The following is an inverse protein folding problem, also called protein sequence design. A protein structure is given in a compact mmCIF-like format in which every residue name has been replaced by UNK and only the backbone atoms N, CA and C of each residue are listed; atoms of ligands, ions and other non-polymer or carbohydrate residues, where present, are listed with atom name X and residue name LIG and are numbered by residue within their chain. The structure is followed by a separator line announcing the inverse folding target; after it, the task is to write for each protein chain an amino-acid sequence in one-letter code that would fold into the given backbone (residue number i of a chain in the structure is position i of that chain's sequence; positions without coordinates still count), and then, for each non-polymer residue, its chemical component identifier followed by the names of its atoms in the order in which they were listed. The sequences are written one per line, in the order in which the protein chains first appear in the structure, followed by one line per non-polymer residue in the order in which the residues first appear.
data_IF_292718960986
#
_entry.id   IF_292718960986
#
_cell.length_a   1.000
_cell.length_b   1.000
_cell.length_c   1.000
_cell.angle_alpha   90.00
_cell.angle_beta   90.00
_cell.angle_gamma   90.00
#
_symmetry.space_group_name_H-M   'P 1'
#
loop_
_entity.id
_entity.type
_entity.pdbx_description
1 polymer ?
#
# COMPACT_ATOMS: atom_id res chain seq x y z
N UNK A 1 22.04 -17.08 5.59
CA UNK A 1 21.27 -17.37 4.51
C UNK A 1 20.70 -16.32 3.49
N UNK A 2 20.48 -15.38 4.28
CA UNK A 2 20.72 -14.11 3.07
C UNK A 2 21.62 -13.51 2.38
N UNK A 3 22.49 -13.47 2.96
CA UNK A 3 23.96 -13.46 2.70
C UNK A 3 24.46 -14.09 1.59
N UNK A 4 24.49 -15.43 2.14
CA UNK A 4 24.48 -16.69 0.90
C UNK A 4 23.43 -16.41 -0.62
N UNK A 5 22.63 -16.29 -0.24
CA UNK A 5 21.58 -16.11 -1.03
C UNK A 5 22.16 -14.93 -2.24
N UNK A 6 21.99 -13.81 -1.29
CA UNK A 6 22.50 -12.69 -2.29
C UNK A 6 24.00 -12.85 -3.06
N UNK A 7 25.24 -13.66 -2.42
CA UNK A 7 26.25 -13.88 -3.12
C UNK A 7 25.53 -14.96 -4.10
N UNK A 8 25.11 -16.09 -3.81
CA UNK A 8 24.42 -16.59 -5.18
C UNK A 8 24.26 -15.87 -6.37
N UNK A 9 22.72 -15.43 -5.94
CA UNK A 9 22.29 -14.41 -6.87
C UNK A 9 22.95 -13.63 -7.94
N UNK A 10 23.87 -12.85 -7.01
CA UNK A 10 25.33 -12.13 -8.11
C UNK A 10 26.02 -12.83 -8.77
N UNK A 11 26.07 -14.14 -8.53
CA UNK A 11 27.53 -15.01 -8.84
C UNK A 11 27.00 -16.08 -9.97
N UNK A 12 25.38 -16.43 -9.96
CA UNK A 12 24.98 -17.26 -11.30
C UNK A 12 25.00 -15.97 -11.79
N UNK A 13 24.83 -17.10 -13.96
CA UNK A 13 24.76 -17.00 -15.00
C UNK A 13 22.85 -16.27 -15.37
N UNK A 14 22.43 -17.05 -14.69
CA UNK A 14 20.56 -17.06 -14.73
C UNK A 14 20.14 -17.24 -13.08
N UNK A 15 20.25 -16.33 -12.72
CA UNK A 15 19.57 -15.83 -11.28
C UNK A 15 17.99 -16.00 -11.73
N UNK A 16 17.24 -17.01 -10.30
CA UNK A 16 15.63 -16.62 -10.94
C UNK A 16 15.91 -15.12 -10.26
N UNK A 17 15.95 -14.25 -9.17
CA UNK A 17 16.48 -12.94 -8.88
C UNK A 17 17.39 -12.42 -9.27
N UNK A 18 17.72 -11.44 -10.26
CA UNK A 18 18.48 -10.63 -11.14
C UNK A 18 18.48 -9.37 -10.31
N UNK A 19 19.69 -9.12 -9.12
CA UNK A 19 19.95 -8.05 -8.47
C UNK A 19 20.70 -6.69 -9.23
N UNK A 20 20.95 -7.04 -10.39
CA UNK A 20 21.21 -6.68 -11.48
C UNK A 20 20.23 -5.44 -11.65
N UNK A 21 19.52 -5.93 -12.00
CA UNK A 21 17.95 -5.12 -12.31
C UNK A 21 18.21 -3.54 -11.95
N UNK A 22 18.63 -3.53 -10.17
CA UNK A 22 18.89 -2.55 -9.24
C UNK A 22 19.60 -0.89 -9.73
N UNK A 23 20.78 -1.83 -11.09
CA UNK A 23 21.38 -1.11 -11.61
C UNK A 23 20.62 0.02 -12.44
N UNK A 24 19.41 -0.04 -12.92
CA UNK A 24 18.36 0.91 -13.62
C UNK A 24 18.19 1.52 -12.40
N UNK A 25 17.88 2.88 -13.09
CA UNK A 25 17.34 4.13 -11.90
C UNK A 25 16.03 3.99 -12.17
N UNK A 26 15.71 3.82 -12.85
CA UNK A 26 13.73 3.80 -13.08
C UNK A 26 13.52 2.59 -12.50
N UNK A 27 13.86 1.71 -12.75
CA UNK A 27 13.49 0.19 -12.37
C UNK A 27 13.70 0.66 -10.11
N UNK A 28 14.85 0.84 -9.87
CA UNK A 28 15.23 0.93 -8.93
C UNK A 28 14.42 2.15 -7.75
N UNK A 29 13.70 3.30 -8.69
CA UNK A 29 12.89 4.25 -8.47
C UNK A 29 11.53 3.50 -8.06
N UNK A 30 10.95 2.81 -9.18
CA UNK A 30 9.53 2.24 -9.26
C UNK A 30 9.69 1.16 -7.94
N UNK A 31 11.10 0.57 -7.84
CA UNK A 31 10.72 -0.60 -6.55
C UNK A 31 11.00 -0.18 -5.08
N UNK A 32 11.79 0.96 -5.36
CA UNK A 32 11.27 2.02 -3.92
C UNK A 32 9.76 2.09 -3.83
N UNK A 33 9.27 2.94 -4.65
CA UNK A 33 7.84 3.34 -4.55
C UNK A 33 6.86 2.40 -4.96
N UNK A 34 7.16 1.29 -4.92
CA UNK A 34 6.25 0.16 -4.76
C UNK A 34 6.02 -0.26 -3.38
N UNK A 35 7.40 -0.17 -3.01
CA UNK A 35 7.90 -0.97 -1.26
C UNK A 35 7.10 -0.10 -0.26
N UNK A 36 7.32 1.37 -0.28
CA UNK A 36 6.79 2.24 0.54
C UNK A 36 5.46 2.12 0.25
N UNK A 37 4.95 2.22 -0.61
CA UNK A 37 3.13 2.41 -0.81
C UNK A 37 3.05 0.56 -0.70
N UNK A 38 3.78 0.09 -0.59
CA UNK A 38 2.71 -1.34 -0.53
C UNK A 38 2.70 -1.60 1.62
N UNK A 39 3.95 -1.34 2.10
CA UNK A 39 4.18 -1.40 3.68
C UNK A 39 2.78 -0.16 3.94
N UNK A 40 2.87 1.09 3.40
CA UNK A 40 1.40 1.71 4.13
C UNK A 40 0.58 1.02 3.68
N UNK A 41 0.11 0.60 2.61
CA UNK A 41 -1.20 0.29 1.74
C UNK A 41 -1.46 -0.66 2.88
N UNK A 42 -1.14 -1.64 2.83
CA UNK A 42 -1.54 -3.46 3.24
C UNK A 42 -1.38 -3.39 5.32
N UNK A 43 -0.65 -2.26 5.52
CA UNK A 43 -0.50 -1.96 6.81
C UNK A 43 -1.43 -1.48 7.21
N UNK A 44 -2.40 -0.17 6.80
CA UNK A 44 -3.18 0.41 6.70
C UNK A 44 -4.99 -0.70 6.31
N UNK A 45 -5.15 -1.43 5.64
CA UNK A 45 -5.51 -2.44 5.40
C UNK A 45 -5.88 -3.34 6.39
N UNK A 46 -4.84 -3.72 7.11
CA UNK A 46 -5.06 -4.45 7.94
C UNK A 46 -5.57 -3.62 9.59
N UNK A 47 -5.63 -2.25 9.79
CA UNK A 47 -5.96 -1.49 10.88
C UNK A 47 -7.67 -1.46 10.83
N UNK A 48 -7.66 -1.23 9.50
CA UNK A 48 -9.48 -0.94 9.64
C UNK A 48 -10.11 -1.46 9.99
N UNK A 49 -10.09 -3.33 9.50
CA UNK A 49 -10.96 -4.43 9.67
C UNK A 49 -10.83 -4.34 11.14
N UNK A 50 -9.69 -4.19 12.18
CA UNK A 50 -9.38 -4.19 13.47
C UNK A 50 -9.97 -2.68 13.89
N UNK A 51 -10.02 -1.93 13.29
CA UNK A 51 -10.88 -0.46 14.64
C UNK A 51 -12.43 -1.23 14.04
N UNK A 52 -13.17 -1.62 12.79
CA UNK A 52 -14.07 -2.03 12.79
C UNK A 52 -15.02 -2.84 14.04
N UNK A 53 -13.95 -3.77 14.29
CA UNK A 53 -14.45 -5.00 14.69
C UNK A 53 -14.14 -4.71 16.44
N UNK A 54 -12.68 -4.05 17.05
CA UNK A 54 -12.58 -3.63 18.46
C UNK A 54 -13.63 -2.43 19.04
N UNK A 55 -13.26 -1.58 17.60
CA UNK A 55 -13.94 -0.31 17.91
C UNK A 55 -15.07 0.08 18.03
N UNK A 56 -15.59 -0.25 16.89
CA UNK A 56 -17.05 -0.23 16.22
C UNK A 56 -17.88 -1.42 16.70
N UNK A 57 -17.51 -2.58 16.87
CA UNK A 57 -18.01 -4.00 17.36
C UNK A 57 -18.62 -4.51 15.79
N UNK A 58 -18.32 -3.97 15.16
CA UNK A 58 -19.14 -4.72 13.47
C UNK A 58 -18.54 -5.88 13.87
N UNK A 59 -19.35 -6.59 13.41
CA UNK A 59 -19.27 -8.20 13.01
C UNK A 59 -18.23 -8.24 11.63
N UNK A 60 -17.14 -9.63 11.46
CA UNK A 60 -16.74 -9.32 10.58
C UNK A 60 -17.10 -9.25 8.93
N UNK A 61 -18.80 -9.70 9.13
CA UNK A 61 -19.04 -9.37 7.98
C UNK A 61 -19.71 -8.10 7.07
N UNK A 62 -19.89 -7.53 8.38
CA UNK A 62 -20.18 -5.93 8.30
C UNK A 62 -18.85 -5.22 8.03
N UNK A 63 -17.90 -5.40 8.73
CA UNK A 63 -16.69 -4.68 8.62
C UNK A 63 -16.24 -5.33 6.91
N UNK A 64 -16.62 -6.09 6.71
CA UNK A 64 -16.23 -6.83 4.93
C UNK A 64 -16.91 -6.04 3.90
N UNK A 65 -18.04 -5.38 4.25
CA UNK A 65 -19.36 -4.57 3.62
C UNK A 65 -19.01 -3.57 3.53
N UNK A 66 -18.27 -2.93 4.71
CA UNK A 66 -18.01 -1.61 4.75
C UNK A 66 -16.84 -1.01 3.86
N UNK A 67 -15.98 -1.92 3.17
CA UNK A 67 -14.82 -2.00 2.65
C UNK A 67 -14.73 -2.06 1.18
N UNK A 68 -16.21 -2.52 0.66
CA UNK A 68 -16.73 -2.67 -0.87
C UNK A 68 -15.72 -0.97 -1.24
N UNK A 69 -16.48 -0.32 -1.08
CA UNK A 69 -16.17 0.77 -1.40
C UNK A 69 -14.76 1.32 -2.14
N UNK A 70 -13.52 0.47 -1.53
CA UNK A 70 -12.67 0.93 -1.78
C UNK A 70 -12.14 -0.25 -2.79
N UNK A 71 -12.82 -1.13 -2.75
CA UNK A 71 -12.71 -2.46 -3.89
C UNK A 71 -13.53 -1.91 -5.31
N UNK A 72 -14.29 -1.15 -5.40
CA UNK A 72 -15.01 -0.68 -6.30
C UNK A 72 -14.26 0.94 -6.76
N UNK A 73 -13.45 1.25 -6.08
CA UNK A 73 -12.76 2.53 -6.68
C UNK A 73 -11.57 2.01 -7.38
N UNK A 74 -10.98 1.34 -6.74
CA UNK A 74 -9.59 0.69 -7.29
C UNK A 74 -10.06 -0.34 -8.57
N UNK A 75 -11.06 -0.75 -8.96
CA UNK A 75 -11.85 -1.41 -9.90
C UNK A 75 -12.05 -0.17 -10.98
N UNK A 76 -12.45 0.73 -10.83
CA UNK A 76 -12.80 2.12 -11.54
C UNK A 76 -11.94 2.91 -12.22
N UNK A 77 -10.84 2.93 -11.49
CA UNK A 77 -9.01 3.51 -12.25
C UNK A 77 -8.64 3.06 -12.19
N UNK A 78 -8.29 1.61 -11.92
CA UNK A 78 -7.48 0.64 -13.30
C UNK A 78 -7.42 0.80 -14.88
N UNK A 79 -8.47 1.03 -15.26
CA UNK A 79 -8.36 0.59 -16.44
C UNK A 79 -8.39 2.19 -17.09
N UNK A 80 -8.65 2.92 -16.25
CA UNK A 80 -8.24 4.91 -16.65
C UNK A 80 -6.68 4.83 -16.58
N UNK A 81 -6.12 4.53 -15.26
CA UNK A 81 -4.63 4.10 -15.12
C UNK A 81 -3.64 3.77 -16.18
N UNK A 82 -4.36 3.15 -16.79
CA UNK A 82 -3.77 1.74 -18.00
C UNK A 82 -3.76 2.80 -18.98
N UNK A 83 -4.62 3.34 -19.47
CA UNK A 83 -4.68 4.31 -20.57
C UNK A 83 -4.07 5.58 -20.65
N UNK A 84 -4.15 6.41 -19.16
CA UNK A 84 -3.47 7.42 -18.87
C UNK A 84 -1.55 6.81 -18.76
N UNK A 85 -1.98 6.27 -18.37
CA UNK A 85 -0.17 5.82 -17.93
C UNK A 85 0.50 5.45 -19.23
N UNK A 86 -0.54 4.89 -20.86
CA UNK A 86 0.46 4.57 -21.81
C UNK A 86 0.53 5.74 -22.51
N UNK A 87 -0.43 6.88 -22.38
CA UNK A 87 -0.51 8.61 -23.25
C UNK A 87 0.36 9.64 -22.16
N UNK A 88 0.82 9.81 -21.14
CA UNK A 88 1.23 10.62 -20.16
C UNK A 88 2.70 9.83 -19.42
N UNK A 89 2.67 8.82 -19.45
CA UNK A 89 3.85 8.41 -18.66
C UNK A 89 3.34 8.10 -16.99
N UNK A 90 4.48 6.78 -16.89
CA UNK A 90 3.85 6.52 -15.60
C UNK A 90 4.25 7.40 -14.20
N UNK A 91 5.32 8.47 -14.46
CA UNK A 91 5.28 9.35 -13.40
C UNK A 91 4.74 10.56 -13.18
N UNK A 92 3.93 11.11 -13.86
CA UNK A 92 3.03 11.47 -13.80
C UNK A 92 1.50 11.57 -13.03
N UNK A 93 1.01 10.09 -13.73
CA UNK A 93 -0.23 9.39 -12.85
C UNK A 93 0.44 9.08 -11.47
N UNK A 94 1.24 8.02 -11.08
CA UNK A 94 1.59 7.52 -9.79
C UNK A 94 1.64 8.58 -8.51
N UNK A 95 2.25 9.89 -9.00
CA UNK A 95 1.81 11.12 -7.68
C UNK A 95 1.29 11.48 -7.41
N UNK A 96 -0.03 11.57 -8.42
CA UNK A 96 -0.97 11.64 -8.01
C UNK A 96 -2.21 10.64 -7.52
N UNK A 97 -2.06 9.32 -7.72
CA UNK A 97 -2.85 8.46 -7.14
C UNK A 97 -2.23 8.36 -5.86
N UNK A 98 -0.99 8.56 -5.63
CA UNK A 98 0.04 8.46 -4.05
C UNK A 98 -1.16 9.85 -3.77
N UNK A 99 -1.15 11.07 -3.63
CA UNK A 99 -2.05 11.92 -3.40
C UNK A 99 -3.11 11.53 -2.99
N UNK A 100 -3.89 10.86 -3.77
CA UNK A 100 -5.73 10.49 -3.23
C UNK A 100 -5.36 9.33 -2.14
N UNK A 101 -4.36 8.39 -2.27
CA UNK A 101 -3.95 7.49 -1.26
C UNK A 101 -4.08 8.19 0.08
N UNK A 102 -2.81 9.36 0.37
CA UNK A 102 -2.48 10.19 1.45
C UNK A 102 -3.61 10.73 1.99
N UNK A 103 -4.63 11.64 1.33
CA UNK A 103 -5.84 12.56 1.57
C UNK A 103 -6.69 11.47 2.05
N UNK A 104 -7.05 10.21 1.67
CA UNK A 104 -7.73 8.86 2.56
C UNK A 104 -7.15 8.73 3.72
N UNK A 105 -5.76 8.33 3.67
CA UNK A 105 -5.26 8.00 5.27
C UNK A 105 -5.36 9.15 5.95
N UNK A 106 -4.95 10.23 5.86
CA UNK A 106 -4.77 11.45 6.30
C UNK A 106 -6.46 11.89 7.10
N UNK A 107 -7.48 11.41 6.78
CA UNK A 107 -8.99 11.42 6.64
C UNK A 107 -8.99 10.07 7.70
N UNK A 108 -8.19 9.53 7.59
CA UNK A 108 -8.50 8.18 8.51
C UNK A 108 -7.21 8.64 9.42
N UNK A 109 -7.02 9.28 9.76
CA UNK A 109 -6.12 9.84 10.97
C UNK A 109 -7.00 10.58 12.37
N UNK A 110 -7.99 10.67 11.69
CA UNK A 110 -9.06 11.86 12.65
C UNK A 110 -10.05 11.34 13.02
N UNK A 111 -10.41 9.61 12.77
CA UNK A 111 -11.09 8.37 13.11
C UNK A 111 -11.24 8.49 15.07
N UNK A 112 -12.89 8.13 15.08
CA UNK A 112 -13.06 8.87 16.49
C UNK A 112 -13.66 7.51 16.41
N UNK A 113 -14.66 7.19 18.28
CA UNK A 113 -15.35 6.00 18.52
C UNK A 113 -16.68 6.09 17.73
N UNK A 114 -16.93 7.27 17.56
CA UNK A 114 -18.39 7.73 16.57
C UNK A 114 -18.51 8.31 15.35
N UNK A 115 -17.74 8.13 14.17
CA UNK A 115 -16.76 8.72 13.33
C UNK A 115 -18.33 8.02 12.44
N UNK A 116 -19.25 8.67 11.76
CA UNK A 116 -20.02 8.15 10.78
C UNK A 116 -19.54 7.33 9.83
N UNK A 117 -19.94 5.91 9.29
CA UNK A 117 -19.61 4.67 8.20
C UNK A 117 -19.67 5.72 6.56
N UNK A 118 -20.34 6.54 6.31
CA UNK A 118 -20.73 7.80 5.10
C UNK A 118 -19.27 7.86 4.96
N UNK A 119 -18.70 8.81 6.13
CA UNK A 119 -17.59 9.34 5.86
C UNK A 119 -16.27 8.09 5.86
N UNK A 120 -16.24 6.78 6.35
CA UNK A 120 -15.42 5.71 6.48
C UNK A 120 -15.09 5.15 4.98
N UNK A 121 -16.38 5.07 4.21
CA UNK A 121 -16.76 4.77 3.36
C UNK A 121 -16.03 5.21 1.61
N UNK A 122 -16.16 6.69 1.98
CA UNK A 122 -16.00 8.13 1.36
C UNK A 122 -14.60 7.71 1.15
N UNK A 123 -13.63 7.98 2.05
CA UNK A 123 -12.24 7.78 3.07
C UNK A 123 -11.70 6.51 2.09
N UNK A 124 -12.30 5.31 1.65
CA UNK A 124 -11.89 4.14 1.75
C UNK A 124 -12.17 4.22 0.05
N UNK A 125 -12.99 4.76 -0.58
CA UNK A 125 -13.48 4.72 -2.06
C UNK A 125 -12.15 5.48 -2.78
N UNK A 126 -12.31 7.07 -2.23
CA UNK A 126 -10.84 7.44 -2.42
C UNK A 126 -9.40 6.63 -2.42
N UNK A 127 -9.57 6.20 -1.35
CA UNK A 127 -8.30 5.32 -1.20
C UNK A 127 -8.16 4.27 -2.60
N UNK A 128 -9.02 3.80 -2.60
CA UNK A 128 -9.47 2.66 -4.10
C UNK A 128 -8.71 3.55 -5.04
N UNK A 129 -9.43 4.25 -5.41
CA UNK A 129 -8.95 5.49 -6.28
C UNK A 129 -7.54 5.62 -6.84
N UNK A 130 -7.21 6.05 -5.75
CA UNK A 130 -5.64 6.03 -5.44
C UNK A 130 -4.78 4.72 -5.68
N UNK A 131 -5.41 4.09 -5.36
CA UNK A 131 -4.55 2.71 -5.12
C UNK A 131 -4.80 1.96 -6.82
N UNK A 132 -5.66 2.38 -7.83
CA UNK A 132 -6.04 2.00 -8.74
C UNK A 132 -5.05 2.31 -9.67
N UNK A 133 -4.79 4.06 -9.33
CA UNK A 133 -4.32 5.08 -10.58
C UNK A 133 -2.49 4.86 -9.96
N UNK A 134 -2.14 3.85 -9.43
CA UNK A 134 -0.69 4.33 -8.32
C UNK A 134 -0.25 2.75 -8.74
N UNK A 135 -0.53 1.63 -8.21
CA UNK A 135 -0.23 0.17 -8.89
C UNK A 135 0.36 0.15 -9.97
N UNK A 136 -1.00 0.29 -11.33
CA UNK A 136 -0.63 -0.28 -12.49
C UNK A 136 0.57 0.77 -13.22
N UNK A 137 0.57 1.92 -13.17
CA UNK A 137 1.73 2.75 -13.64
C UNK A 137 2.80 2.40 -13.03
N UNK A 138 2.86 2.00 -12.05
CA UNK A 138 4.63 2.05 -10.96
C UNK A 138 5.04 0.66 -11.51
N UNK A 139 3.98 -0.93 -11.57
CA UNK A 139 4.20 -1.97 -12.67
C UNK A 139 4.77 -2.10 -13.96
N UNK A 140 4.22 -1.00 -14.90
CA UNK A 140 4.48 -1.20 -16.47
C UNK A 140 5.29 0.12 -16.61
N UNK A 141 5.86 0.74 -15.27
CA UNK A 141 6.86 2.13 -15.53
C UNK A 141 8.22 1.61 -15.28
N UNK A 142 8.21 0.13 -14.12
CA UNK A 142 9.54 -0.72 -13.90
C UNK A 142 9.69 -1.36 -15.35
N UNK A 143 8.85 -2.07 -15.72
CA UNK A 143 9.21 -2.90 -16.38
C UNK A 143 9.66 -2.35 -17.66
N UNK A 144 9.37 -0.84 -18.39
CA UNK A 144 9.34 -0.03 -19.49
C UNK A 144 11.20 -0.60 -19.88
N UNK A 145 11.71 -0.25 -19.23
CA UNK A 145 13.12 0.06 -19.10
C UNK A 145 13.65 -1.10 -19.43
N UNK A 146 13.07 -2.18 -18.94
CA UNK A 146 13.98 -3.57 -19.16
C UNK A 146 13.73 -4.52 -20.36
N UNK A 147 15.29 -5.08 -20.69
CA UNK A 147 14.50 -6.09 -21.84
C UNK A 147 13.83 -7.37 -21.57
N UNK A 148 13.13 -7.11 -23.03
CA UNK A 148 12.18 -8.46 -23.12
C UNK A 148 12.53 -9.62 -22.60
N UNK A 149 13.89 -10.19 -22.45
CA UNK A 149 14.27 -10.94 -22.41
C UNK A 149 14.51 -11.08 -20.29
N UNK A 150 14.61 -10.09 -19.55
CA UNK A 150 14.51 -9.95 -18.41
C UNK A 150 13.23 -9.51 -18.00
N UNK A 151 12.16 -9.40 -18.44
CA UNK A 151 10.93 -8.63 -18.39
C UNK A 151 10.16 -9.38 -16.69
N UNK A 152 10.39 -11.26 -17.39
CA UNK A 152 9.46 -11.95 -16.22
C UNK A 152 10.23 -12.18 -15.22
N UNK A 153 11.57 -12.03 -15.16
CA UNK A 153 12.40 -11.32 -14.16
C UNK A 153 12.47 -10.33 -13.26
N UNK A 154 11.93 -9.35 -13.72
CA UNK A 154 11.78 -7.94 -13.11
C UNK A 154 10.12 -8.19 -12.53
N UNK A 155 9.40 -8.68 -13.40
CA UNK A 155 7.95 -8.70 -12.96
C UNK A 155 8.08 -10.00 -11.31
N UNK A 156 8.60 -11.01 -11.22
CA UNK A 156 8.64 -11.44 -10.48
C UNK A 156 9.54 -10.92 -9.62
N UNK A 157 10.28 -10.36 -9.13
CA UNK A 157 11.02 -9.01 -7.88
C UNK A 157 9.95 -8.42 -7.78
N UNK A 158 9.35 -7.65 -8.39
CA UNK A 158 8.47 -6.98 -7.91
C UNK A 158 7.68 -7.32 -7.50
N UNK A 159 6.63 -7.90 -7.67
CA UNK A 159 6.04 -9.12 -7.00
C UNK A 159 6.40 -9.73 -5.40
N UNK A 160 7.84 -10.06 -5.63
CA UNK A 160 8.66 -10.57 -4.20
C UNK A 160 8.55 -9.25 -3.20
N UNK A 161 8.77 -7.96 -3.96
CA UNK A 161 8.98 -6.64 -2.98
C UNK A 161 7.65 -6.13 -2.57
N UNK A 162 6.51 -6.69 -3.25
CA UNK A 162 4.78 -6.45 -3.02
C UNK A 162 4.79 -7.67 -1.70
N UNK A 163 5.26 -8.45 -1.74
CA UNK A 163 4.70 -9.36 -0.94
C UNK A 163 5.64 -9.47 0.44
N UNK A 164 6.50 -9.20 0.50
CA UNK A 164 7.88 -8.62 1.63
C UNK A 164 6.88 -7.46 2.18
N UNK A 165 6.82 -6.34 1.29
CA UNK A 165 6.63 -5.17 1.34
C UNK A 165 5.26 -4.94 2.61
N UNK A 166 4.06 -6.19 1.80
CA UNK A 166 3.30 -6.15 2.73
C UNK A 166 3.19 -7.18 3.88
N UNK A 167 4.30 -8.06 4.27
CA UNK A 167 4.56 -8.45 4.79
C UNK A 167 5.15 -7.56 6.01
N UNK A 168 5.86 -6.79 5.82
CA UNK A 168 6.80 -5.69 7.03
C UNK A 168 5.89 -4.84 7.12
N UNK A 169 4.73 -4.37 6.08
CA UNK A 169 3.90 -3.16 6.81
C UNK A 169 2.62 -3.68 7.35
N UNK A 170 2.63 -5.13 7.34
CA UNK A 170 1.06 -5.77 8.57
C UNK A 170 1.84 -5.41 9.93
N UNK A 171 3.33 -6.31 9.99
CA UNK A 171 4.21 -6.51 11.02
C UNK A 171 4.20 -5.28 11.74
N UNK A 172 4.86 -4.10 10.78
CA UNK A 172 5.18 -2.60 11.73
C UNK A 172 4.34 -2.25 12.19
N UNK A 173 2.65 -1.68 11.42
CA UNK A 173 1.73 -1.24 11.86
C UNK A 173 1.68 -1.78 13.16
N UNK A 174 1.56 -2.77 13.21
CA UNK A 174 0.37 -4.43 14.41
C UNK A 174 1.33 -3.60 15.22
N UNK A 175 2.58 -3.93 15.19
CA UNK A 175 3.39 -3.43 16.58
C UNK A 175 3.26 -1.81 17.12
N UNK A 176 3.33 -1.03 16.13
CA UNK A 176 3.19 0.62 16.38
C UNK A 176 1.64 0.69 17.06
N UNK A 177 0.45 -0.43 16.76
CA UNK A 177 -0.89 0.10 17.01
C UNK A 177 -0.66 -0.89 18.58
N UNK A 178 0.08 -1.89 18.28
CA UNK A 178 0.04 -2.24 19.68
C UNK A 178 0.39 -1.97 21.16
N UNK A 179 1.52 -1.14 20.73
CA UNK A 179 2.55 0.08 21.61
C UNK A 179 1.46 1.52 21.75
N UNK A 180 0.82 1.69 20.76
CA UNK A 180 0.11 2.90 20.91
C UNK A 180 -1.54 2.30 21.72
N UNK A 181 -1.88 1.38 21.72
CA UNK A 181 -3.08 1.05 22.44
C UNK A 181 -2.55 0.88 24.02
N UNK A 182 -0.98 0.34 24.02
CA UNK A 182 -0.65 0.22 25.57
C UNK A 182 -0.44 1.74 26.12
N UNK A 183 0.08 2.73 25.17
CA UNK A 183 0.17 3.91 25.64
C UNK A 183 -1.21 4.60 26.18
N UNK A 184 -2.29 4.62 25.34
CA UNK A 184 -3.76 5.10 25.35
C UNK A 184 -4.23 4.62 26.47
N UNK A 185 -4.64 3.26 27.12
CA UNK A 185 -5.22 2.77 27.98
C UNK A 185 -4.76 2.75 29.19
N UNK A 186 -3.20 3.20 29.51
CA UNK A 186 -2.07 3.00 30.06
C UNK A 186 -1.83 1.68 30.96
N UNK A 187 -2.64 0.65 30.55
CA UNK A 187 -2.16 -1.14 30.76
C UNK A 187 -0.74 -1.07 30.81
N UNK A 188 -0.10 -1.80 31.56
CA UNK A 188 1.36 -2.24 32.00
C UNK A 188 0.27 -3.98 31.66
N UNK A 189 1.09 -3.99 30.71
CA UNK A 189 0.72 -5.55 29.69
C UNK A 189 0.88 -5.43 28.32
N UNK A 190 0.74 -6.82 27.77
CA UNK A 190 0.66 -7.45 26.13
C UNK A 190 -1.65 -7.27 26.21
N UNK A 191 -2.21 -6.32 25.57
CA UNK A 191 -3.29 -6.23 25.45
C UNK A 191 -3.57 -7.73 24.36
N UNK A 192 -4.43 -8.16 24.76
CA UNK A 192 -4.82 -9.84 23.96
C UNK A 192 -5.81 -9.22 23.46
N UNK A 193 -5.66 -8.99 22.14
CA UNK A 193 -6.31 -8.50 20.72
C UNK A 193 -7.68 -9.68 21.00
N UNK A 194 -8.26 -10.39 21.28
CA UNK A 194 -8.68 -11.90 21.77
C UNK A 194 -9.35 -11.51 22.86
N UNK A 195 -9.21 -11.20 23.59
CA UNK A 195 -9.98 -11.00 25.25
C UNK A 195 -11.33 -9.96 24.56
N UNK A 196 -12.53 -10.94 24.95
CA UNK A 196 -13.87 -10.52 24.95
C UNK A 196 -14.21 -9.58 25.83
N UNK A 197 -13.74 -7.94 25.11
CA UNK A 197 -14.12 -6.90 26.08
C UNK A 197 -15.44 -7.24 26.81
N UNK A 198 -16.27 -6.99 28.08
CA UNK A 198 -17.10 -6.91 28.70
C UNK A 198 -18.14 -5.68 27.37
N UNK A 199 -19.52 -5.89 27.46
CA UNK A 199 -20.30 -4.77 26.93
C UNK A 199 -20.35 -3.33 27.96
N UNK A 200 -20.24 -3.55 29.34
CA UNK A 200 -20.17 -2.56 30.01
C UNK A 200 -18.61 -1.60 30.15
N UNK A 201 -18.22 -2.79 29.20
CA UNK A 201 -16.22 -1.59 29.41
C UNK A 201 -16.53 -0.88 27.74
N UNK A 202 -17.10 -1.74 26.83
CA UNK A 202 -16.91 -1.19 25.28
C UNK A 202 -17.06 0.45 25.30
N UNK A 203 -17.99 1.18 26.33
CA UNK A 203 -18.34 2.40 26.13
C UNK A 203 -17.24 3.30 26.38
N UNK A 204 -16.32 2.92 27.16
CA UNK A 204 -15.17 3.35 27.90
C UNK A 204 -13.89 3.44 27.36
N UNK A 205 -13.80 2.29 26.56
CA UNK A 205 -12.66 1.71 26.16
C UNK A 205 -12.57 2.37 24.04
N UNK A 206 -13.67 2.65 24.01
CA UNK A 206 -13.86 3.19 22.17
C UNK A 206 -12.72 4.44 22.22
N UNK A 207 -13.27 5.01 22.80
CA UNK A 207 -12.25 6.44 22.21
C UNK A 207 -11.07 6.82 22.76
N UNK A 208 -9.68 5.41 24.00
CA UNK A 208 -8.85 5.83 23.49
C UNK A 208 -8.24 4.49 22.19
N UNK A 209 -9.11 3.81 22.62
CA UNK A 209 -9.43 2.27 21.68
C UNK A 209 -8.67 3.28 20.16
N UNK A 210 -10.13 4.19 20.02
CA UNK A 210 -9.91 4.66 18.12
C UNK A 210 -8.51 5.66 18.69
N UNK A 211 -8.31 6.46 19.26
CA UNK A 211 -7.15 7.53 19.42
C UNK A 211 -5.77 6.43 19.20
N UNK A 212 -5.84 5.57 19.34
CA UNK A 212 -4.20 4.71 19.02
C UNK A 212 -4.67 4.19 17.94
N UNK A 213 -6.03 3.92 17.05
CA UNK A 213 -6.13 3.70 15.57
C UNK A 213 -5.59 4.72 15.28
N UNK A 214 -5.85 6.16 15.46
CA UNK A 214 -5.58 7.73 14.56
C UNK A 214 -4.48 7.55 14.66
N UNK A 215 -3.31 7.48 15.97
CA UNK A 215 -1.98 7.80 15.83
C UNK A 215 -1.48 6.82 15.14
N UNK A 216 -1.70 5.49 14.79
CA UNK A 216 -1.18 4.75 13.80
C UNK A 216 -1.20 4.88 12.22
N UNK A 217 -2.04 5.20 12.10
CA UNK A 217 -2.36 6.47 10.47
C UNK A 217 -1.60 7.14 10.48
N UNK A 218 -1.17 8.13 11.02
CA UNK A 218 -0.16 8.70 11.11
C UNK A 218 1.12 8.18 10.76
N UNK A 219 1.53 7.16 11.49
CA UNK A 219 2.66 6.62 10.47
C UNK A 219 2.66 5.85 9.53
N UNK A 220 1.22 5.28 9.04
CA UNK A 220 1.07 5.01 7.41
C UNK A 220 1.13 6.32 6.71
N UNK A 221 0.92 7.61 7.03
CA UNK A 221 0.33 8.73 6.19
C UNK A 221 1.98 8.96 6.06
N UNK A 222 3.20 8.96 7.10
CA UNK A 222 4.60 9.63 6.93
C UNK A 222 4.82 8.45 5.79
N UNK A 223 4.81 7.04 5.66
CA UNK A 223 5.23 6.33 4.54
C UNK A 223 4.93 6.10 3.56
N UNK A 224 3.35 6.73 3.28
CA UNK A 224 3.18 7.69 1.99
C UNK A 224 3.73 8.82 1.10
N UNK A 225 3.74 9.58 2.38
CA UNK A 225 4.55 11.30 2.61
C UNK A 225 5.99 10.63 1.70
N UNK A 226 6.91 9.63 2.08
CA UNK A 226 7.96 9.30 1.73
C UNK A 226 8.12 8.13 0.43
N UNK A 227 6.91 7.84 0.44
CA UNK A 227 6.47 7.01 -1.27
C UNK A 227 6.13 8.16 -1.98
N UNK A 228 5.72 9.04 -1.91
CA UNK A 228 5.15 10.19 -2.71
C UNK A 228 6.47 11.36 -3.00
N UNK A 229 7.68 11.35 -2.22
CA UNK A 229 8.63 11.60 -2.40
C UNK A 229 9.41 10.62 -3.74
N UNK A 230 9.44 9.56 -3.29
CA UNK A 230 10.15 8.52 -4.25
C UNK A 230 9.69 8.62 -5.72
N UNK A 231 8.09 8.40 -5.68
CA UNK A 231 7.03 8.84 -6.92
C UNK A 231 7.81 9.90 -7.88
N UNK A 232 8.44 10.63 -7.01
CA UNK A 232 8.73 12.07 -8.22
C UNK A 232 9.81 11.95 -8.83
N UNK A 233 10.88 11.18 -8.75
CA UNK A 233 11.84 10.55 -9.28
C UNK A 233 11.58 9.57 -10.61
N UNK A 234 9.94 9.10 -11.07
CA UNK A 234 10.07 7.99 -11.82
C UNK A 234 9.80 8.84 -12.84
N UNK A 235 10.49 8.37 -13.85
CA UNK A 235 10.85 9.09 -15.38
C UNK A 235 9.13 9.52 -15.71
N UNK A 236 9.12 10.51 -16.20
CA UNK A 236 8.07 11.21 -17.14
C UNK A 236 8.06 11.40 -18.18
N UNK A 237 8.76 10.73 -19.16
CA UNK A 237 8.72 10.89 -20.74
C UNK A 237 8.07 9.24 -20.62
N UNK A 238 7.73 9.57 -22.12
CA UNK A 238 7.12 8.31 -22.57
C UNK A 238 7.85 7.45 -23.01
N UNK A 239 7.48 5.93 -22.69
CA UNK A 239 8.14 4.88 -23.24
C UNK A 239 8.35 5.47 -25.10
N UNK A 240 9.41 5.30 -25.59
CA UNK A 240 9.91 5.71 -27.18
C UNK A 240 9.61 3.77 -27.32
N UNK A 241 8.10 3.69 -28.07
CA UNK A 241 8.14 2.29 -28.75
C UNK A 241 9.03 2.05 -29.76
N UNK A 242 9.93 0.93 -28.92
CA UNK A 242 10.88 0.37 -30.19
C UNK A 242 10.49 0.45 -31.19
N UNK A 243 11.02 1.12 -32.28
CA UNK A 243 10.99 0.66 -33.76
C UNK A 243 10.97 -0.33 -34.67
N UNK A 244 10.29 -1.24 -33.98
CA UNK A 244 9.69 -2.49 -34.96
C UNK A 244 8.70 -3.46 -34.14
N UNK A 245 7.83 -2.72 -33.35
CA UNK A 245 6.27 -3.76 -32.66
C UNK A 245 5.15 -3.88 -33.89
N UNK A 246 5.07 -4.98 -34.43
CA UNK A 246 3.75 -4.76 -35.47
C UNK A 246 2.62 -4.29 -34.62
N UNK A 247 1.49 -3.24 -35.07
CA UNK A 247 0.39 -2.35 -34.44
C UNK A 247 -0.79 -3.93 -34.38
N UNK A 248 -0.90 -3.54 -33.43
CA UNK A 248 -1.60 -4.67 -32.93
C UNK A 248 -3.33 -4.25 -33.15
N UNK A 249 -4.01 -5.26 -34.30
CA UNK A 249 -4.82 -4.62 -34.81
C UNK A 249 -5.99 -5.40 -33.99
N UNK A 250 -6.95 -4.15 -33.84
CA UNK A 250 -8.17 -3.78 -32.93
C UNK A 250 -8.78 -5.11 -33.30
#
# INVERSE_FOLDING_TARGET
LLATFVWHALRSPQPLIDLRLFRDRVFTSSSITLALMVISVFGSFLLLPYYLQEVRFQSALDSGLLMIPQGVGSMLMMPVAGVLSDRTGSGKISPFGLVLVGVSVLWLTGIGAHTPFWQLEIALFVNGLGMGLTMMPIFTGAIQTIRASQAARASALLNIIQQAGASIGTAVLSVILASAIVSELHVRGSFNAGATIPPAARAHLAPPLAAAFGHTFWWALALIVVAFIASLFLPKRRPERAEGAPPMLL
#
